data_IF_007341779643
#
_entry.id   IF_007341779643
#
_cell.length_a   1.000
_cell.length_b   1.000
_cell.length_c   1.000
_cell.angle_alpha   90.00
_cell.angle_beta   90.00
_cell.angle_gamma   90.00
#
_symmetry.space_group_name_H-M   'P 1'
#
loop_
_entity.id
_entity.type
_entity.pdbx_description
1 polymer ?
#
# COMPACT_ATOMS: atom_id res chain seq x y z
N UNK A 1 -0.65 -6.37 -11.36
CA UNK A 1 -1.96 -5.64 -12.21
C UNK A 1 -1.70 -4.23 -11.57
N UNK A 2 -1.83 -3.22 -12.33
CA UNK A 2 -2.20 -1.81 -11.69
C UNK A 2 -3.08 -1.26 -11.64
N UNK A 3 -3.55 -0.39 -10.75
CA UNK A 3 -4.65 0.88 -10.37
C UNK A 3 -5.57 0.98 -11.82
N UNK A 4 -4.36 1.76 -12.87
CA UNK A 4 -5.10 2.06 -14.25
C UNK A 4 -5.88 0.94 -14.88
N UNK A 5 -5.38 -0.62 -14.53
CA UNK A 5 -5.91 -2.07 -15.67
C UNK A 5 -7.43 -2.06 -14.82
N UNK A 6 -8.19 -1.60 -13.70
CA UNK A 6 -9.17 -1.51 -12.94
C UNK A 6 -10.03 -0.48 -13.43
N UNK A 7 -9.58 0.91 -13.63
CA UNK A 7 -10.02 1.80 -14.11
C UNK A 7 -10.17 1.42 -15.56
N UNK A 8 -9.60 0.35 -16.24
CA UNK A 8 -9.59 0.13 -17.73
C UNK A 8 -10.80 -0.46 -18.00
N UNK A 9 -11.01 -1.50 -16.75
CA UNK A 9 -11.91 -2.87 -16.52
C UNK A 9 -13.22 -1.58 -16.18
N UNK A 10 -12.91 -1.06 -15.34
CA UNK A 10 -14.37 -0.01 -15.26
C UNK A 10 -15.32 0.56 -16.42
N UNK A 11 -14.43 1.61 -17.48
CA UNK A 11 -14.65 1.92 -18.31
C UNK A 11 -15.41 1.07 -18.90
N UNK A 12 -14.84 -0.26 -19.83
CA UNK A 12 -15.70 -1.72 -19.96
C UNK A 12 -16.75 -2.19 -20.00
N UNK A 13 -16.98 -1.85 -18.55
CA UNK A 13 -18.23 -2.24 -17.63
C UNK A 13 -19.50 -1.07 -17.90
N UNK A 14 -18.87 0.21 -17.98
CA UNK A 14 -19.79 1.43 -18.55
C UNK A 14 -19.98 1.41 -19.76
N UNK A 15 -18.84 1.61 -20.60
CA UNK A 15 -19.16 1.37 -22.18
C UNK A 15 -20.47 -0.05 -22.63
N UNK A 16 -20.77 -0.88 -21.96
CA UNK A 16 -21.56 -1.71 -22.36
C UNK A 16 -23.23 -1.44 -21.45
N UNK A 17 -23.13 -0.47 -21.18
CA UNK A 17 -24.06 0.17 -20.68
C UNK A 17 -24.50 -0.08 -19.20
N UNK A 18 -23.82 -0.28 -18.46
CA UNK A 18 -23.81 -1.15 -16.87
C UNK A 18 -23.04 0.10 -16.06
N UNK A 19 -24.51 1.25 -15.77
CA UNK A 19 -24.00 1.98 -14.83
C UNK A 19 -24.62 2.37 -13.28
N UNK A 20 -25.32 1.71 -13.10
CA UNK A 20 -25.53 1.31 -11.99
C UNK A 20 -25.66 -0.29 -11.08
N UNK A 21 -24.72 -0.60 -10.05
CA UNK A 21 -25.25 -1.79 -9.29
C UNK A 21 -25.73 -1.89 -8.57
N UNK A 22 -27.29 -2.64 -7.99
CA UNK A 22 -27.93 -2.63 -7.24
C UNK A 22 -27.72 -3.57 -6.45
N UNK A 23 -27.03 -4.54 -6.25
CA UNK A 23 -25.87 -5.54 -5.39
C UNK A 23 -24.69 -5.29 -5.05
N UNK A 24 -24.17 -6.46 -4.62
CA UNK A 24 -22.50 -6.40 -4.26
C UNK A 24 -21.84 -6.34 -5.03
N UNK A 25 -20.39 -5.92 -5.03
CA UNK A 25 -19.36 -5.94 -5.62
C UNK A 25 -18.53 -6.77 -5.43
N UNK A 26 -18.10 -8.50 -5.62
CA UNK A 26 -17.62 -9.75 -5.06
C UNK A 26 -16.23 -9.48 -5.95
N UNK A 27 -15.50 -9.51 -5.08
CA UNK A 27 -13.91 -10.14 -5.69
C UNK A 27 -13.73 -11.40 -5.20
N UNK A 28 -13.42 -11.90 -6.08
CA UNK A 28 -13.21 -13.59 -6.38
C UNK A 28 -11.45 -13.77 -6.29
N UNK A 29 -11.25 -14.04 -4.68
CA UNK A 29 -9.60 -14.67 -4.68
C UNK A 29 -9.47 -16.05 -4.44
N UNK A 30 -10.08 -17.02 -4.55
CA UNK A 30 -10.70 -18.36 -4.50
C UNK A 30 -9.47 -19.16 -5.25
N UNK A 31 -8.94 -18.50 -6.59
CA UNK A 31 -7.87 -19.02 -7.30
C UNK A 31 -6.56 -19.87 -6.76
N UNK A 32 -6.11 -18.92 -6.02
CA UNK A 32 -4.98 -19.98 -5.13
C UNK A 32 -5.77 -20.17 -3.58
N UNK A 33 -4.96 -21.39 -2.32
CA UNK A 33 -5.58 -21.23 -1.45
C UNK A 33 -5.48 -19.51 -0.13
N UNK A 34 -5.78 -19.86 0.78
CA UNK A 34 -5.85 -18.76 1.93
C UNK A 34 -4.58 -18.90 2.56
N UNK A 35 -3.59 -19.33 2.18
CA UNK A 35 -2.25 -19.40 2.85
C UNK A 35 -1.46 -18.21 1.88
N UNK A 36 -0.80 -17.17 3.07
CA UNK A 36 -0.69 -16.16 2.09
C UNK A 36 1.23 -15.74 2.27
N UNK A 37 1.73 -16.80 3.33
CA UNK A 37 2.87 -16.66 3.43
C UNK A 37 3.56 -18.09 3.14
N UNK A 38 4.62 -17.99 3.01
CA UNK A 38 5.21 -19.41 2.63
C UNK A 38 6.42 -19.90 4.37
N UNK A 39 6.17 -21.37 4.69
CA UNK A 39 6.56 -21.62 5.87
C UNK A 39 8.22 -21.29 5.96
N UNK A 40 8.54 -20.61 6.93
CA UNK A 40 9.40 -20.33 7.25
C UNK A 40 10.04 -18.67 6.52
N UNK A 41 9.33 -18.01 6.29
CA UNK A 41 9.53 -16.74 6.35
C UNK A 41 9.73 -16.13 7.55
N UNK A 42 10.46 -15.10 7.50
CA UNK A 42 10.51 -14.49 8.97
C UNK A 42 9.46 -13.08 8.97
N UNK A 43 9.22 -13.17 10.28
CA UNK A 43 8.27 -11.80 10.22
C UNK A 43 8.51 -10.60 10.22
N UNK A 44 9.81 -10.34 10.35
CA UNK A 44 10.47 -9.20 10.45
C UNK A 44 10.74 -8.76 9.09
N UNK A 45 10.98 -9.58 8.01
CA UNK A 45 11.06 -9.64 6.84
C UNK A 45 9.85 -8.92 5.91
N UNK A 46 7.84 -8.97 6.56
CA UNK A 46 6.96 -8.28 6.15
C UNK A 46 6.92 -7.12 5.80
N UNK A 47 7.59 -6.13 5.89
CA UNK A 47 8.00 -4.80 6.13
C UNK A 47 8.72 -4.42 4.44
N UNK A 48 9.18 -5.42 3.90
CA UNK A 48 10.30 -5.48 3.07
C UNK A 48 9.26 -6.07 1.54
N UNK A 49 9.04 -5.24 0.71
CA UNK A 49 7.99 -5.50 -0.58
C UNK A 49 8.46 -6.44 -1.42
N UNK A 50 9.97 -7.18 -0.96
CA UNK A 50 10.63 -8.37 -2.36
C UNK A 50 10.70 -9.38 -1.42
N UNK A 51 11.05 -9.60 0.20
CA UNK A 51 11.38 -10.98 1.27
C UNK A 51 10.21 -11.48 1.20
N UNK A 52 9.03 -11.24 1.74
CA UNK A 52 7.90 -12.13 2.48
C UNK A 52 6.82 -11.06 1.74
N UNK A 53 6.14 -11.14 0.96
CA UNK A 53 5.18 -9.84 0.32
C UNK A 53 3.91 -11.03 -0.11
N UNK A 54 2.80 -11.11 1.60
CA UNK A 54 1.98 -11.51 0.81
C UNK A 54 1.31 -12.56 -0.45
N UNK A 55 1.50 -14.30 -0.43
CA UNK A 55 0.95 -14.58 -2.10
C UNK A 55 -0.56 -14.26 -1.86
N UNK A 56 -1.25 -13.62 -3.20
CA UNK A 56 -2.51 -13.66 -3.61
C UNK A 56 -3.01 -13.95 -4.77
N UNK A 57 -4.14 -14.48 -5.07
CA UNK A 57 -4.33 -14.83 -6.55
C UNK A 57 -5.08 -13.59 -7.07
N UNK A 58 -5.58 -12.87 -6.11
CA UNK A 58 -6.16 -11.42 -6.75
C UNK A 58 -5.78 -10.31 -5.87
N UNK A 59 -4.09 -8.95 -6.39
CA UNK A 59 -3.51 -8.26 -5.61
C UNK A 59 -3.77 -7.31 -6.96
N UNK A 60 -2.46 -5.73 -6.15
CA UNK A 60 -2.38 -4.90 -7.07
C UNK A 60 -1.33 -4.84 -6.69
N UNK A 61 -0.39 -3.61 -7.82
CA UNK A 61 0.95 -3.48 -7.99
C UNK A 61 0.74 -1.55 -7.55
N UNK A 62 1.56 -0.98 -6.92
CA UNK A 62 1.40 0.72 -7.28
C UNK A 62 2.04 1.52 -8.36
N UNK A 63 3.01 0.99 -9.04
CA UNK A 63 3.36 1.33 -10.05
C UNK A 63 4.03 -0.15 -10.87
N UNK A 64 5.06 0.26 -12.15
CA UNK A 64 5.49 -0.49 -12.99
C UNK A 64 6.51 -1.44 -12.26
N UNK A 65 6.72 -1.57 -11.12
CA UNK A 65 8.01 -2.14 -10.61
C UNK A 65 7.22 -3.77 -10.66
N UNK A 66 5.59 -3.87 -10.41
CA UNK A 66 4.88 -4.98 -10.17
C UNK A 66 5.76 -5.58 -9.36
N UNK A 67 5.30 -4.72 -8.08
CA UNK A 67 5.44 -5.72 -6.77
C UNK A 67 4.23 -5.84 -6.10
N UNK A 68 3.62 -7.04 -5.92
CA UNK A 68 2.29 -6.94 -5.46
C UNK A 68 2.29 -6.84 -4.22
N UNK A 69 0.88 -6.24 -3.44
CA UNK A 69 0.13 -6.23 -2.59
C UNK A 69 1.77 -5.43 -1.61
N UNK A 70 1.72 -3.86 -2.25
CA UNK A 70 2.60 -2.93 -1.41
C UNK A 70 1.93 -1.63 -1.90
N UNK A 71 2.15 -0.76 -0.93
CA UNK A 71 1.84 0.52 -1.48
C UNK A 71 3.79 0.88 -1.34
N UNK A 72 3.36 2.22 -1.99
CA UNK A 72 4.49 3.57 -1.68
C UNK A 72 4.62 4.55 -0.52
N UNK A 73 5.12 4.36 0.45
CA UNK A 73 4.78 5.28 1.52
C UNK A 73 6.43 6.44 1.28
N UNK A 74 5.50 7.19 0.94
CA UNK A 74 6.67 8.73 0.54
C UNK A 74 6.50 9.57 2.11
N UNK A 75 7.71 9.86 2.91
CA UNK A 75 8.13 10.89 3.66
C UNK A 75 8.80 11.86 3.26
N UNK A 76 8.43 12.97 3.79
CA UNK A 76 9.05 14.06 3.35
C UNK A 76 9.26 14.95 5.07
N UNK A 77 10.56 15.42 5.20
CA UNK A 77 10.45 16.79 5.95
C UNK A 77 9.40 17.58 6.26
N UNK A 78 9.28 17.83 6.94
CA UNK A 78 8.08 19.10 7.47
C UNK A 78 9.19 20.67 7.72
N UNK A 79 8.60 21.74 7.50
CA UNK A 79 9.47 22.79 6.85
C UNK A 79 10.30 23.41 7.93
N UNK A 80 9.86 22.83 9.04
CA UNK A 80 11.06 23.63 9.93
C UNK A 80 11.41 22.04 10.93
N UNK A 81 12.54 22.21 11.65
CA UNK A 81 13.47 21.20 12.62
C UNK A 81 12.23 21.16 13.61
N UNK A 82 12.00 20.26 14.06
CA UNK A 82 11.00 19.63 15.15
C UNK A 82 9.95 19.75 14.45
N UNK A 83 9.87 19.80 13.18
CA UNK A 83 7.56 20.18 12.76
C UNK A 83 7.69 18.57 12.39
N UNK A 84 6.78 18.28 12.47
CA UNK A 84 6.10 16.47 11.92
C UNK A 84 6.65 16.14 10.44
N UNK A 85 6.90 15.15 10.48
CA UNK A 85 6.73 13.96 8.87
C UNK A 85 5.99 14.09 8.37
N UNK A 86 5.80 14.84 7.22
CA UNK A 86 4.66 14.51 6.26
C UNK A 86 4.97 13.26 5.26
N UNK A 87 3.83 12.64 5.19
CA UNK A 87 3.57 11.40 4.85
C UNK A 87 2.22 11.13 4.07
N UNK A 88 3.00 10.62 2.99
CA UNK A 88 2.06 10.42 1.45
C UNK A 88 1.94 9.03 1.21
N UNK A 89 1.37 8.06 0.94
CA UNK A 89 0.48 6.46 0.45
C UNK A 89 0.01 7.20 -1.27
N UNK A 90 0.62 6.03 -1.79
CA UNK A 90 0.68 6.21 -3.22
C UNK A 90 0.16 4.41 -3.51
N UNK A 91 -0.61 4.25 -4.26
CA UNK A 91 -1.82 5.05 -4.37
C UNK A 91 -2.43 5.49 -3.56
N UNK A 92 -2.97 7.06 -3.52
CA UNK A 92 -4.35 7.49 -2.53
C UNK A 92 -5.36 6.25 -1.84
N UNK A 93 -5.27 6.06 -1.00
CA UNK A 93 -6.02 5.35 -0.48
C UNK A 93 -6.85 5.67 1.27
N UNK A 94 -7.75 4.93 1.37
CA UNK A 94 -8.46 5.51 2.98
C UNK A 94 -8.22 3.64 3.71
N UNK A 95 -7.48 2.48 3.27
CA UNK A 95 -7.10 1.15 3.56
C UNK A 95 -5.90 0.83 4.65
N UNK A 96 -5.14 1.32 4.00
CA UNK A 96 -3.61 1.57 4.75
C UNK A 96 -3.50 3.09 5.84
N UNK A 97 -3.48 2.81 6.45
CA UNK A 97 -3.45 4.01 8.16
C UNK A 97 -1.72 3.90 7.93
N UNK A 98 -1.17 4.95 8.10
CA UNK A 98 -0.05 5.94 8.25
C UNK A 98 0.09 6.60 9.44
N UNK A 99 1.10 6.14 10.33
CA UNK A 99 0.94 6.87 11.87
C UNK A 99 2.03 7.31 11.63
N UNK A 100 2.65 8.46 11.75
CA UNK A 100 3.94 9.34 11.64
C UNK A 100 4.28 9.55 13.39
N UNK A 101 5.25 9.04 13.78
CA UNK A 101 5.64 10.28 15.16
C UNK A 101 6.63 10.55 14.89
N UNK A 102 7.10 10.62 13.82
CA UNK A 102 8.75 11.47 12.86
C UNK A 102 8.72 12.45 13.32
N UNK A 103 9.88 13.36 13.46
CA UNK A 103 9.85 14.63 13.79
C UNK A 103 10.77 15.53 12.28
N UNK A 104 10.80 16.43 11.46
CA UNK A 104 12.54 16.82 11.08
C UNK A 104 13.16 17.04 11.75
N UNK A 105 14.72 16.71 11.50
CA UNK A 105 15.79 17.05 12.22
C UNK A 105 17.21 16.54 11.54
N UNK A 106 18.36 16.57 12.40
CA UNK A 106 19.62 16.30 11.57
C UNK A 106 20.06 15.74 11.12
N UNK A 107 19.79 14.63 11.74
CA UNK A 107 20.69 13.31 12.14
C UNK A 107 20.73 11.74 12.76
N UNK A 108 19.11 11.40 11.94
CA UNK A 108 18.97 10.80 12.10
C UNK A 108 18.05 9.49 11.26
N UNK A 109 18.22 8.38 10.33
CA UNK A 109 17.27 8.09 9.41
C UNK A 109 15.83 7.46 9.78
N UNK A 110 14.85 7.80 9.00
CA UNK A 110 13.35 7.53 9.48
C UNK A 110 12.95 6.09 9.36
N UNK A 111 12.99 5.59 10.42
CA UNK A 111 12.55 4.13 10.17
C UNK A 111 11.22 3.94 10.08
N UNK A 112 10.80 3.10 8.91
CA UNK A 112 9.15 3.18 8.58
C UNK A 112 9.10 1.76 8.67
N UNK A 113 8.14 1.21 9.34
CA UNK A 113 7.78 -0.37 9.39
C UNK A 113 6.39 -0.49 9.49
N UNK A 114 6.01 -2.09 9.13
CA UNK A 114 4.76 -2.25 8.68
C UNK A 114 4.52 -3.35 9.92
N UNK A 115 3.50 -3.13 11.01
CA UNK A 115 2.79 -3.86 12.00
C UNK A 115 2.34 -5.24 11.38
N UNK A 116 2.66 -6.61 11.52
CA UNK A 116 2.31 -7.60 11.18
C UNK A 116 1.03 -8.11 11.23
N UNK A 117 0.07 -8.41 9.88
CA UNK A 117 -1.07 -8.65 9.81
C UNK A 117 -2.06 -7.89 10.39
N UNK A 118 -1.86 -6.04 10.33
CA UNK A 118 -2.28 -4.83 10.28
C UNK A 118 -2.44 -4.25 9.04
N UNK A 119 -3.32 -3.19 8.78
CA UNK A 119 -3.24 -2.44 7.92
C UNK A 119 -2.68 -0.67 8.66
N UNK A 120 -1.40 -1.51 9.43
CA UNK A 120 -0.83 0.15 10.06
C UNK A 120 0.36 0.27 9.84
N UNK A 121 0.80 1.09 8.70
CA UNK A 121 2.28 1.75 9.11
C UNK A 121 2.95 2.62 9.96
N UNK A 122 3.86 2.18 10.48
CA UNK A 122 4.32 3.22 11.24
C UNK A 122 5.55 4.10 10.67
N UNK A 123 5.78 5.71 10.74
CA UNK A 123 7.01 6.41 10.73
C UNK A 123 7.25 6.80 11.24
N UNK A 124 8.60 6.86 11.52
CA UNK A 124 9.52 6.52 13.06
C UNK A 124 10.53 7.38 12.85
N UNK A 125 11.71 8.26 13.55
CA UNK A 125 12.88 9.18 13.50
C UNK A 125 12.38 10.45 13.41
N UNK A 126 13.84 10.70 12.63
CA UNK A 126 14.22 12.52 11.89
C UNK A 126 14.22 11.83 10.49
N UNK A 127 14.41 12.99 9.67
CA UNK A 127 13.91 13.34 8.78
C UNK A 127 15.02 14.70 8.34
N UNK A 128 15.92 14.47 6.87
CA UNK A 128 16.57 15.80 6.85
C UNK A 128 16.32 15.92 5.02
N UNK A 129 16.61 17.29 4.53
CA UNK A 129 16.68 17.45 3.27
C UNK A 129 17.87 17.80 2.90
N UNK A 130 18.61 17.04 1.56
CA UNK A 130 17.27 16.24 0.55
C UNK A 130 17.25 14.72 0.83
N UNK A 131 15.98 14.28 1.13
CA UNK A 131 16.06 13.05 1.35
C UNK A 131 15.73 12.11 -0.19
N UNK A 132 16.20 11.20 -0.57
CA UNK A 132 15.48 9.96 -1.79
C UNK A 132 14.08 9.77 -0.75
N UNK A 133 12.81 10.03 -0.83
CA UNK A 133 11.69 10.05 0.20
C UNK A 133 10.77 9.03 -0.66
N UNK A 134 10.92 7.52 -0.70
CA UNK A 134 10.83 7.03 -1.33
C UNK A 134 10.71 5.62 -0.66
N UNK A 135 9.97 5.35 0.07
CA UNK A 135 10.27 3.50 0.24
C UNK A 135 9.28 3.08 -0.03
N UNK A 136 9.27 1.92 -0.31
CA UNK A 136 8.43 1.06 -0.97
C UNK A 136 8.13 0.00 0.24
N UNK A 137 6.62 0.08 0.87
CA UNK A 137 6.50 -0.98 1.82
C UNK A 137 5.33 -1.65 1.58
N UNK A 138 5.68 -3.09 1.85
CA UNK A 138 4.62 -3.97 1.92
C UNK A 138 3.40 -3.80 2.59
N UNK A 139 2.20 -3.16 2.45
CA UNK A 139 1.04 -3.30 3.34
C UNK A 139 0.81 -4.74 3.20
N UNK A 140 0.96 -5.54 4.58
CA UNK A 140 0.45 -6.99 4.72
C UNK A 140 -0.82 -7.36 4.16
N UNK A 141 -1.62 -6.51 3.58
CA UNK A 141 -2.88 -7.48 3.09
C UNK A 141 -3.47 -6.49 1.98
N UNK A 142 -2.97 -5.93 1.22
CA UNK A 142 -3.91 -5.83 -0.19
C UNK A 142 -3.99 -6.80 -0.58
N UNK A 143 -5.23 -7.34 -0.56
CA UNK A 143 -6.04 -8.30 -1.35
C UNK A 143 -6.57 -7.29 -2.29
N UNK A 144 -6.60 -7.37 -4.11
CA UNK A 144 -7.24 -6.81 -4.56
C UNK A 144 -8.72 -6.36 -4.60
N UNK A 145 -9.52 -6.76 -3.32
CA UNK A 145 -10.77 -7.23 -2.66
C UNK A 145 -10.57 -6.02 -2.22
N UNK A 146 -10.09 -5.57 -1.33
CA UNK A 146 -10.30 -4.25 -0.57
C UNK A 146 -9.66 -3.21 -1.55
N UNK A 147 -9.00 -3.62 -2.06
CA UNK A 147 -8.63 -2.15 -2.69
C UNK A 147 -9.06 -1.70 -3.89
N UNK A 148 -9.73 -2.49 -4.25
CA UNK A 148 -10.99 -2.80 -5.43
C UNK A 148 -11.84 -2.04 -5.19
N UNK A 149 -12.02 -2.39 -4.41
CA UNK A 149 -13.94 -1.20 -3.65
C UNK A 149 -13.71 0.09 -3.39
N UNK A 150 -12.47 1.01 -3.57
CA UNK A 150 -12.04 2.18 -3.27
C UNK A 150 -11.53 2.80 -4.58
N UNK A 151 -11.37 2.25 -5.24
CA UNK A 151 -11.11 2.84 -6.87
C UNK A 151 -12.32 2.48 -8.00
N UNK A 152 -12.82 2.02 -7.37
CA UNK A 152 -14.56 1.96 -8.29
C UNK A 152 -15.67 2.94 -7.32
N UNK A 153 -15.32 3.56 -6.51
CA UNK A 153 -16.48 4.30 -5.89
C UNK A 153 -16.19 5.76 -6.58
N UNK A 154 -17.14 6.31 -7.27
CA UNK A 154 -16.95 7.76 -8.02
C UNK A 154 -16.54 8.68 -7.32
#
# INVERSE_FOLDING_TARGET
>A
MQGIDYLTLAKAVASVGIHTIQGDLVFDDTWFDTERFAPGWAQEDESAAVDAPPILALTLSPDGRFWPATVNVRVTPGDVIGAPLLVQVEPPNSYVKVISTGVTGADKPVTIAHEHVTETIWARGLAQRPLRPHLDVTAGCLSATEYGAQGLAP
#
